data_IF_750474405251
#
_entry.id   IF_750474405251
#
_cell.length_a   1.000
_cell.length_b   1.000
_cell.length_c   1.000
_cell.angle_alpha   90.00
_cell.angle_beta   90.00
_cell.angle_gamma   90.00
#
_symmetry.space_group_name_H-M   'P 1'
#
loop_
_entity.id
_entity.type
_entity.pdbx_description
1 polymer ?
#
# COMPACT_ATOMS: atom_id res chain seq x y z
N UNK A 1 -11.98 3.72 -18.84
CA UNK A 1 -11.44 3.34 -17.27
C UNK A 1 -11.71 3.92 -15.85
N UNK A 2 -11.10 3.84 -14.64
CA UNK A 2 -11.58 4.31 -13.23
C UNK A 2 -10.48 5.27 -12.93
N UNK A 3 -11.28 6.32 -12.74
CA UNK A 3 -10.35 7.05 -11.69
C UNK A 3 -10.45 7.34 -10.66
N UNK A 4 -9.28 7.20 -9.93
CA UNK A 4 -9.17 7.13 -8.60
C UNK A 4 -8.09 8.21 -7.92
N UNK A 5 -8.47 9.44 -7.16
CA UNK A 5 -8.21 10.65 -7.36
C UNK A 5 -8.25 11.22 -5.68
N UNK A 6 -7.31 10.63 -4.72
CA UNK A 6 -7.09 11.07 -3.72
C UNK A 6 -6.68 12.86 -3.12
N UNK A 7 -7.57 13.50 -2.53
CA UNK A 7 -7.32 14.55 -1.59
C UNK A 7 -7.25 14.96 -0.65
N UNK A 8 -6.57 16.24 -0.08
CA UNK A 8 -6.94 16.54 1.44
C UNK A 8 -8.25 16.51 1.95
N UNK A 9 -8.64 15.76 3.09
CA UNK A 9 -9.83 16.12 3.94
C UNK A 9 -10.24 17.82 3.20
N UNK A 10 -9.13 18.52 3.36
CA UNK A 10 -9.82 19.71 3.64
C UNK A 10 -10.88 20.47 2.66
N UNK A 11 -9.89 19.88 1.47
CA UNK A 11 -10.47 20.23 -0.11
C UNK A 11 -11.71 19.14 -1.37
N UNK A 12 -11.78 18.04 0.08
CA UNK A 12 -12.87 16.99 -0.34
C UNK A 12 -14.04 17.48 -0.22
N UNK A 13 -14.49 17.85 -1.40
CA UNK A 13 -16.18 18.37 -1.49
C UNK A 13 -16.71 17.16 -1.66
N UNK A 14 -17.57 16.98 -1.44
CA UNK A 14 -18.67 16.09 -1.77
C UNK A 14 -19.48 16.55 -3.30
N UNK A 15 -19.62 17.90 -3.83
CA UNK A 15 -20.32 18.06 -4.48
C UNK A 15 -19.82 18.03 -5.81
N UNK A 16 -20.52 16.86 -6.41
CA UNK A 16 -20.57 16.41 -8.23
C UNK A 16 -19.59 17.62 -8.69
N UNK A 17 -20.13 18.67 -8.80
CA UNK A 17 -19.77 19.90 -9.64
C UNK A 17 -18.35 20.48 -9.09
N UNK A 18 -18.19 20.12 -8.37
CA UNK A 18 -16.77 20.84 -7.71
C UNK A 18 -15.87 19.73 -8.50
N UNK A 19 -15.78 18.60 -8.23
CA UNK A 19 -15.12 17.34 -9.46
C UNK A 19 -15.74 17.22 -10.57
N UNK A 20 -16.59 17.56 -11.12
CA UNK A 20 -16.39 17.84 -12.48
C UNK A 20 -15.39 18.54 -13.15
N UNK A 21 -15.67 19.96 -12.63
CA UNK A 21 -14.76 21.42 -12.81
C UNK A 21 -13.41 20.67 -12.90
N UNK A 22 -12.75 19.83 -11.52
CA UNK A 22 -11.64 19.49 -11.41
C UNK A 22 -11.55 18.64 -12.90
N UNK A 23 -11.91 17.67 -12.95
CA UNK A 23 -11.69 16.74 -13.98
C UNK A 23 -11.68 17.13 -15.44
N UNK A 24 -12.92 18.37 -15.79
CA UNK A 24 -12.53 19.37 -16.93
C UNK A 24 -11.44 20.26 -16.94
N UNK A 25 -10.88 20.44 -15.35
CA UNK A 25 -9.03 21.31 -15.75
C UNK A 25 -8.34 20.58 -16.04
N UNK A 26 -8.54 18.80 -15.72
CA UNK A 26 -7.44 17.84 -16.27
C UNK A 26 -7.63 17.85 -17.41
N UNK A 27 -9.10 17.30 -17.81
CA UNK A 27 -9.31 16.99 -19.46
C UNK A 27 -8.23 17.88 -20.12
N UNK A 28 -8.89 19.31 -20.01
CA UNK A 28 -8.31 20.44 -21.26
C UNK A 28 -6.90 20.21 -21.35
N UNK A 29 -6.15 20.50 -19.60
CA UNK A 29 -4.73 20.04 -19.43
C UNK A 29 -4.00 18.76 -20.32
N UNK A 30 -4.83 17.78 -20.17
CA UNK A 30 -4.03 16.67 -21.17
C UNK A 30 -4.74 16.11 -22.42
N UNK A 31 -5.47 17.05 -22.65
CA UNK A 31 -6.49 17.23 -24.17
C UNK A 31 -6.63 15.97 -24.10
N UNK A 32 -7.51 15.29 -23.00
CA UNK A 32 -8.50 14.30 -22.67
C UNK A 32 -9.95 14.34 -22.84
N UNK A 33 -11.11 13.63 -23.84
CA UNK A 33 -12.06 13.91 -23.78
C UNK A 33 -12.50 12.99 -22.52
N UNK A 34 -13.20 13.50 -21.48
CA UNK A 34 -13.71 12.94 -20.13
C UNK A 34 -15.05 13.17 -19.74
N UNK A 35 -15.88 12.12 -19.62
CA UNK A 35 -17.15 11.89 -19.46
C UNK A 35 -17.55 11.22 -18.59
N UNK A 36 -18.03 11.62 -17.23
CA UNK A 36 -18.62 10.62 -16.16
C UNK A 36 -19.64 9.60 -16.54
N UNK A 37 -19.34 8.80 -16.60
CA UNK A 37 -20.53 7.41 -16.40
C UNK A 37 -21.11 6.92 -15.04
N UNK A 38 -20.45 7.17 -14.21
CA UNK A 38 -20.60 6.45 -12.60
C UNK A 38 -20.98 7.51 -12.09
N UNK A 39 -21.33 7.07 -10.80
CA UNK A 39 -21.99 7.92 -9.78
C UNK A 39 -20.23 8.26 -8.87
N UNK A 40 -20.00 8.83 -8.65
CA UNK A 40 -18.90 9.77 -7.60
C UNK A 40 -18.86 8.86 -6.19
N UNK A 41 -17.84 8.09 -5.82
CA UNK A 41 -17.81 7.37 -4.63
C UNK A 41 -16.83 8.54 -3.76
N UNK A 42 -17.19 8.59 -2.34
CA UNK A 42 -16.00 9.27 -1.66
C UNK A 42 -16.01 8.51 -0.56
N UNK A 43 -14.59 8.11 0.14
CA UNK A 43 -14.74 7.75 1.47
C UNK A 43 -13.39 7.94 1.93
N UNK A 44 -13.11 8.21 3.54
CA UNK A 44 -12.01 8.75 4.49
C UNK A 44 -11.02 7.36 3.92
N UNK A 45 -9.65 7.97 3.69
CA UNK A 45 -8.57 6.91 3.66
C UNK A 45 -8.18 7.16 5.18
N UNK A 46 -7.67 5.90 5.81
CA UNK A 46 -6.95 5.38 7.14
C UNK A 46 -6.19 4.84 6.54
N UNK A 47 -4.96 4.96 7.42
CA UNK A 47 -4.15 4.40 7.70
C UNK A 47 -3.84 3.36 8.94
N UNK A 48 -3.65 1.86 9.05
CA UNK A 48 -3.40 1.83 10.20
C UNK A 48 -2.58 0.37 10.09
N UNK A 49 -1.73 0.10 11.07
CA UNK A 49 -1.23 -1.19 11.41
C UNK A 49 -1.23 -1.90 13.04
N UNK A 50 -2.26 -3.10 12.91
CA UNK A 50 -2.57 -3.73 14.34
C UNK A 50 -1.08 -3.98 15.00
N UNK A 51 -1.52 -4.12 16.24
CA UNK A 51 0.14 -4.06 17.04
C UNK A 51 0.24 -5.61 17.20
N UNK A 52 -1.14 -6.26 17.29
CA UNK A 52 -0.63 -7.79 17.61
C UNK A 52 -1.48 -8.24 16.19
N UNK A 53 -1.08 -9.49 15.17
CA UNK A 53 -1.55 -9.72 14.39
C UNK A 53 -2.45 -11.05 14.87
N UNK A 54 -1.80 -11.86 15.99
CA UNK A 54 -2.30 -13.25 16.66
C UNK A 54 -2.90 -13.09 17.61
N UNK A 55 -3.99 -14.05 17.90
CA UNK A 55 -4.44 -14.56 19.35
C UNK A 55 -4.57 -16.23 19.33
N UNK A 56 -4.13 -16.81 20.24
CA UNK A 56 -4.67 -18.53 20.25
C UNK A 56 -6.18 -18.60 19.14
N UNK A 57 -5.88 -19.09 18.37
CA UNK A 57 -7.23 -19.46 17.54
C UNK A 57 -7.53 -18.43 16.44
N UNK A 58 -6.80 -17.28 16.16
CA UNK A 58 -7.13 -16.39 15.81
C UNK A 58 -6.11 -15.42 15.26
N UNK A 59 -6.13 -15.38 13.65
CA UNK A 59 -5.56 -13.87 13.35
C UNK A 59 -5.80 -13.23 12.41
N UNK A 60 -5.68 -11.98 12.00
CA UNK A 60 -5.89 -11.07 10.96
C UNK A 60 -4.76 -10.92 10.40
N UNK A 61 -5.43 -10.36 8.87
CA UNK A 61 -4.36 -10.59 7.20
C UNK A 61 -5.17 -9.45 6.64
N UNK A 62 -4.44 -8.76 5.46
CA UNK A 62 -4.41 -8.07 4.84
C UNK A 62 -5.24 -6.95 5.21
N UNK A 63 -6.48 -5.92 5.29
CA UNK A 63 -6.58 -4.71 5.59
C UNK A 63 -7.61 -4.60 7.21
N UNK A 64 -7.67 -5.94 7.43
CA UNK A 64 -8.00 -6.13 8.96
C UNK A 64 -6.55 -6.02 9.70
N UNK A 65 -5.43 -6.58 9.06
CA UNK A 65 -4.19 -6.16 9.61
C UNK A 65 -3.60 -4.98 9.88
N UNK A 66 -3.49 -4.36 8.37
CA UNK A 66 -2.84 -2.83 8.23
C UNK A 66 -3.07 -2.58 6.62
N UNK A 67 -4.02 -0.98 6.66
CA UNK A 67 -4.78 -0.41 5.94
C UNK A 67 -3.52 0.54 5.32
N UNK A 68 -3.16 0.06 4.40
CA UNK A 68 -1.91 1.12 3.58
C UNK A 68 -2.94 2.47 2.55
N UNK A 69 -1.84 3.23 3.02
CA UNK A 69 -2.38 4.77 1.43
C UNK A 69 -2.82 3.95 0.26
N UNK A 70 -3.31 4.33 -0.31
CA UNK A 70 -4.04 3.62 -2.30
C UNK A 70 -2.75 4.62 -3.11
N UNK A 71 -1.99 5.30 -2.24
CA UNK A 71 -0.75 5.37 -3.26
C UNK A 71 -0.03 4.85 -4.38
N UNK A 72 0.22 3.63 -3.58
CA UNK A 72 1.26 2.63 -4.53
C UNK A 72 0.33 1.54 -5.25
N UNK A 73 -0.69 1.39 -4.72
CA UNK A 73 -1.86 0.42 -5.47
C UNK A 73 -1.49 -1.47 -4.92
N UNK A 74 -0.60 -1.15 -3.46
CA UNK A 74 0.00 -2.09 -2.81
C UNK A 74 -0.50 -3.11 -1.94
N UNK A 75 -1.74 -2.52 -1.13
CA UNK A 75 -2.80 -3.15 -0.23
C UNK A 75 -3.65 -4.54 -0.33
N UNK A 76 -3.91 -4.99 -1.48
CA UNK A 76 -4.08 -6.19 -2.62
C UNK A 76 -3.02 -7.01 -2.61
N UNK A 77 -2.02 -6.92 -2.79
CA UNK A 77 -1.16 -7.71 -3.20
C UNK A 77 0.14 -7.64 -1.34
N UNK A 78 -0.17 -6.92 -0.77
CA UNK A 78 0.16 -7.38 0.71
C UNK A 78 -1.18 -8.28 1.39
N UNK A 79 -1.74 -8.06 1.48
CA UNK A 79 -3.06 -9.16 1.56
C UNK A 79 -3.13 -10.50 1.23
N UNK A 80 -2.61 -10.36 -0.42
CA UNK A 80 -2.05 -12.21 -0.71
C UNK A 80 -1.28 -12.84 -0.54
N UNK A 81 -0.55 -11.52 -0.11
CA UNK A 81 1.12 -12.38 0.55
C UNK A 81 0.84 -12.91 1.93
N UNK A 82 -0.02 -11.76 2.80
CA UNK A 82 -0.42 -12.48 4.43
C UNK A 82 -0.89 -13.35 4.05
N UNK A 83 -1.87 -13.86 3.21
CA UNK A 83 -2.83 -15.42 2.55
C UNK A 83 -1.86 -16.35 2.51
N UNK A 84 -1.02 -16.09 1.36
CA UNK A 84 0.37 -17.17 0.51
C UNK A 84 1.21 -17.76 2.48
N UNK A 85 1.70 -16.87 3.08
CA UNK A 85 2.09 -16.89 4.02
C UNK A 85 1.83 -17.68 5.19
N UNK A 86 0.27 -17.28 5.31
CA UNK A 86 0.15 -18.02 6.88
C UNK A 86 -0.74 -19.61 6.42
N UNK A 87 -0.98 -19.42 4.54
CA UNK A 87 -1.45 -21.13 4.14
C UNK A 87 0.12 -21.90 4.31
N UNK A 88 1.22 -21.74 4.20
CA UNK A 88 2.72 -21.74 4.41
C UNK A 88 2.73 -22.45 5.65
N UNK A 89 2.20 -21.82 6.82
CA UNK A 89 2.55 -22.22 8.22
C UNK A 89 1.47 -22.93 8.56
N UNK A 90 0.09 -23.04 7.80
CA UNK A 90 -1.04 -23.71 8.19
C UNK A 90 -0.57 -25.24 7.51
N UNK A 91 -0.02 -25.55 6.45
CA UNK A 91 0.65 -26.68 5.85
C UNK A 91 1.61 -27.35 6.48
N UNK A 92 2.33 -26.62 6.47
CA UNK A 92 3.66 -26.59 7.62
C UNK A 92 3.17 -27.83 9.37
N UNK A 93 2.11 -26.64 9.77
CA UNK A 93 1.47 -27.43 10.90
C UNK A 93 1.01 -28.37 10.85
N UNK A 94 -0.11 -29.32 9.33
CA UNK A 94 -0.58 -30.08 9.35
C UNK A 94 0.24 -31.04 9.57
N UNK A 95 1.30 -30.89 8.71
CA UNK A 95 2.27 -31.76 8.80
C UNK A 95 3.44 -32.24 10.01
N UNK A 96 3.10 -31.77 10.97
CA UNK A 96 3.44 -31.62 11.72
C UNK A 96 2.63 -32.32 13.07
N UNK A 97 1.54 -32.24 12.48
CA UNK A 97 0.66 -32.86 13.19
C UNK A 97 0.30 -31.64 14.76
N UNK A 98 0.47 -30.70 14.40
CA UNK A 98 0.04 -29.59 15.66
C UNK A 98 -1.33 -28.53 14.88
N UNK A 99 -1.87 -27.88 15.64
CA UNK A 99 -3.60 -27.50 15.86
C UNK A 99 -3.05 -26.56 15.11
N UNK A 100 -3.87 -25.85 14.07
CA UNK A 100 -3.71 -24.63 13.23
C UNK A 100 -4.05 -23.57 14.21
N UNK A 101 -5.10 -23.84 15.31
CA UNK A 101 -5.48 -22.38 16.13
C UNK A 101 -4.23 -22.07 17.32
N UNK A 102 -2.83 -23.16 17.24
CA UNK A 102 -1.93 -22.88 18.15
C UNK A 102 -1.27 -21.57 17.77
N UNK A 103 -0.92 -20.86 19.43
CA UNK A 103 -0.27 -19.73 18.87
C UNK A 103 1.01 -19.79 18.62
N UNK A 104 2.34 -20.94 18.44
CA UNK A 104 3.27 -20.98 17.69
C UNK A 104 3.26 -21.29 16.40
N UNK A 105 1.91 -21.45 15.70
CA UNK A 105 1.87 -21.36 14.18
C UNK A 105 1.50 -20.45 13.97
N UNK A 106 0.67 -19.74 14.43
CA UNK A 106 0.36 -18.02 14.12
C UNK A 106 1.31 -17.48 14.57
N UNK A 107 1.81 -17.19 15.31
CA UNK A 107 3.48 -16.35 15.67
C UNK A 107 4.57 -16.57 14.31
N UNK A 108 4.65 -17.69 13.96
CA UNK A 108 5.52 -17.49 12.51
C UNK A 108 4.90 -16.81 11.02
N UNK A 109 3.33 -16.99 11.24
CA UNK A 109 3.19 -15.89 10.01
C UNK A 109 3.20 -14.52 10.77
N UNK A 110 2.79 -14.06 11.99
CA UNK A 110 2.79 -12.63 12.62
C UNK A 110 4.40 -12.31 12.13
N UNK A 111 5.31 -13.16 12.72
CA UNK A 111 6.74 -12.74 12.72
C UNK A 111 7.44 -12.07 11.10
N UNK A 112 7.19 -13.46 10.24
CA UNK A 112 7.44 -12.97 9.27
C UNK A 112 6.18 -11.86 8.12
N UNK A 113 5.58 -11.74 8.77
CA UNK A 113 4.54 -10.69 7.52
C UNK A 113 4.40 -8.98 8.39
N UNK A 114 4.24 -9.51 9.51
CA UNK A 114 4.36 -7.97 10.64
C UNK A 114 5.71 -7.20 10.43
N UNK A 115 6.68 -7.91 10.10
CA UNK A 115 8.31 -7.07 9.75
C UNK A 115 7.88 -6.50 8.36
N UNK A 116 7.98 -6.95 7.53
CA UNK A 116 7.78 -6.78 5.78
C UNK A 116 6.64 -5.73 5.83
N UNK A 117 5.48 -5.80 6.63
CA UNK A 117 4.43 -4.77 6.23
C UNK A 117 4.62 -3.32 7.05
N UNK A 118 5.66 -3.97 8.11
CA UNK A 118 5.76 -2.33 8.88
C UNK A 118 7.30 -1.31 8.32
N UNK A 119 7.79 -2.34 7.39
CA UNK A 119 8.71 -2.21 6.89
C UNK A 119 7.87 -1.23 5.34
N UNK A 120 7.17 -1.85 4.93
CA UNK A 120 6.42 -1.55 3.58
C UNK A 120 6.03 -0.28 3.81
N UNK A 121 4.84 0.14 5.18
CA UNK A 121 4.49 0.93 5.63
C UNK A 121 5.48 2.20 5.95
N UNK A 122 6.38 1.87 6.67
CA UNK A 122 7.58 3.09 6.96
C UNK A 122 7.91 3.37 5.64
N UNK A 123 8.21 2.67 4.74
CA UNK A 123 8.48 3.18 3.15
C UNK A 123 7.97 4.33 2.84
N UNK A 124 6.81 3.74 2.36
CA UNK A 124 5.26 4.35 1.70
C UNK A 124 5.17 6.17 2.67
N UNK A 125 5.09 5.99 3.76
CA UNK A 125 5.38 7.07 4.68
C UNK A 125 6.13 7.99 4.41
N UNK A 126 7.44 7.30 4.47
CA UNK A 126 9.19 8.26 3.42
C UNK A 126 8.79 8.93 2.32
N UNK A 127 8.80 8.21 1.74
CA UNK A 127 8.09 8.51 0.19
C UNK A 127 7.15 9.66 0.51
N UNK A 128 5.69 9.34 0.97
CA UNK A 128 4.53 10.65 1.01
C UNK A 128 5.21 11.86 1.73
N UNK A 129 6.03 11.97 2.63
CA UNK A 129 6.73 12.75 3.43
C UNK A 129 7.66 13.54 2.43
N UNK A 130 8.61 12.85 1.87
CA UNK A 130 9.48 13.55 0.83
C UNK A 130 8.65 14.24 -0.24
N UNK A 131 7.61 13.96 -0.94
CA UNK A 131 7.15 13.99 -1.62
C UNK A 131 6.00 15.45 -1.55
N UNK A 132 5.53 15.10 -0.54
CA UNK A 132 4.31 16.63 0.20
C UNK A 132 5.77 17.43 0.78
N UNK A 133 6.87 17.64 1.31
CA UNK A 133 7.47 18.77 1.68
C UNK A 133 8.14 19.63 0.61
N UNK A 134 7.66 20.89 0.79
CA UNK A 134 7.95 21.84 -0.51
C UNK A 134 9.37 22.73 0.09
N UNK A 135 10.68 21.94 0.78
CA UNK A 135 11.33 22.11 1.60
C UNK A 135 12.33 22.21 0.27
N UNK A 136 13.15 23.18 -0.30
CA UNK A 136 14.38 23.61 -1.31
C UNK A 136 15.40 22.40 -1.50
N UNK A 137 16.00 22.17 -0.11
CA UNK A 137 17.04 20.92 0.10
C UNK A 137 16.22 19.52 -0.16
N UNK A 138 15.01 19.28 0.62
CA UNK A 138 14.16 18.16 0.21
C UNK A 138 13.97 17.56 -1.04
N UNK A 139 13.75 18.77 -2.04
CA UNK A 139 13.35 18.88 -3.49
C UNK A 139 14.75 18.36 -4.29
N UNK A 140 15.73 19.06 -3.78
CA UNK A 140 17.12 18.73 -4.12
C UNK A 140 17.60 17.39 -4.18
N UNK A 141 17.38 16.68 -2.72
CA UNK A 141 18.01 15.34 -2.69
C UNK A 141 16.77 14.32 -2.86
N UNK A 142 15.14 14.66 -3.15
CA UNK A 142 14.51 13.60 -3.62
C UNK A 142 14.87 13.83 -5.29
N UNK A 143 15.61 14.73 -5.82
CA UNK A 143 15.70 14.75 -6.93
C UNK A 143 17.12 14.02 -7.43
N UNK A 144 17.58 14.31 -7.27
CA UNK A 144 19.56 13.45 -6.86
C UNK A 144 18.98 11.92 -6.31
N UNK A 145 18.21 11.65 -5.64
CA UNK A 145 18.09 10.15 -5.31
C UNK A 145 17.10 9.49 -6.49
N UNK A 146 16.39 10.14 -7.23
CA UNK A 146 15.66 9.41 -7.98
C UNK A 146 16.54 9.43 -9.56
N UNK A 147 17.37 10.45 -9.52
CA UNK A 147 18.10 10.12 -10.68
C UNK A 147 19.60 8.97 -10.30
N UNK A 148 19.34 8.78 -9.37
CA UNK A 148 20.42 7.81 -8.42
C UNK A 148 19.90 6.06 -8.79
N UNK A 149 18.83 6.20 -8.20
CA UNK A 149 17.95 5.52 -8.58
C UNK A 149 17.68 4.54 -10.30
N UNK A 150 17.18 5.68 -10.91
CA UNK A 150 17.58 5.43 -12.10
C UNK A 150 18.51 5.41 -13.19
N UNK A 151 19.88 5.82 -12.51
CA UNK A 151 20.71 5.26 -13.41
C UNK A 151 21.84 3.86 -12.52
N UNK A 152 21.44 3.44 -11.69
CA UNK A 152 21.76 2.36 -10.68
C UNK A 152 21.10 0.99 -11.28
N UNK A 153 21.14 0.01 -12.27
CA UNK A 153 20.20 -0.85 -12.80
C UNK A 153 20.24 -1.49 -11.83
N UNK A 154 20.62 -2.19 -10.86
CA UNK A 154 21.08 -3.15 -9.90
C UNK A 154 19.48 -2.68 -8.59
N UNK A 155 19.63 -1.18 -8.26
CA UNK A 155 19.23 -0.43 -7.52
C UNK A 155 17.40 -0.63 -8.04
N UNK A 156 17.02 -0.46 -9.50
CA UNK A 156 15.93 0.10 -10.20
C UNK A 156 15.21 -1.63 -9.93
N UNK A 157 15.95 -2.67 -10.29
CA UNK A 157 15.66 -3.63 -10.50
C UNK A 157 15.61 -4.23 -9.03
N UNK A 158 16.07 -3.76 -7.91
CA UNK A 158 15.46 -4.09 -6.42
C UNK A 158 14.02 -3.50 -6.15
N UNK A 159 14.30 -2.08 -6.35
CA UNK A 159 12.54 -1.60 -6.52
C UNK A 159 11.75 -2.63 -7.30
N UNK A 160 11.71 -2.14 -8.85
CA UNK A 160 10.72 -2.92 -9.58
C UNK A 160 10.18 -4.34 -8.65
N UNK A 161 11.35 -5.41 -8.21
CA UNK A 161 10.71 -6.45 -7.88
C UNK A 161 10.05 -6.59 -6.60
N UNK A 162 10.81 -5.51 -5.56
CA UNK A 162 9.94 -5.23 -4.32
C UNK A 162 8.52 -4.64 -4.58
N UNK A 163 8.00 -4.40 -5.79
CA UNK A 163 6.75 -3.71 -6.30
C UNK A 163 5.60 -4.66 -6.81
N UNK A 164 6.54 -5.20 -7.39
CA UNK A 164 5.72 -6.32 -8.13
C UNK A 164 5.43 -7.51 -7.40
N UNK A 165 6.14 -7.95 -5.97
CA UNK A 165 5.84 -8.61 -5.19
C UNK A 165 7.33 -9.93 -4.98
N UNK A 166 7.69 -9.53 -6.25
CA UNK A 166 8.80 -10.68 -6.28
C UNK A 166 9.62 -11.06 -5.21
N UNK A 167 10.29 -10.45 -4.39
CA UNK A 167 10.75 -10.91 -3.23
C UNK A 167 9.62 -11.81 -2.23
N UNK A 168 10.44 -13.03 -2.60
CA UNK A 168 9.82 -14.19 -1.39
C UNK A 168 10.63 -13.71 -0.20
N UNK A 169 10.58 -13.72 1.28
CA UNK A 169 11.47 -13.49 2.35
C UNK A 169 11.27 -14.59 3.37
#
# INVERSE_FOLDING_TARGET
FTVVWSIPKAHASSDKESVKRSLSKISKKFNLKLELESEIVSFPLSHHHTKDYVKPGQCVLADAAHSIHPLAGQGLNLGIADASVLLEELVRARNANLSFGDISVLKRYEIRRRTINKSMLSGINLLNGLFKADNLYLRFVRNRGLSLVDNIPQLKKFFIKNAIGEIRF
#
